data_IF_224079153442
#
_entry.id   IF_224079153442
#
_cell.length_a   1.000
_cell.length_b   1.000
_cell.length_c   1.000
_cell.angle_alpha   90.00
_cell.angle_beta   90.00
_cell.angle_gamma   90.00
#
_symmetry.space_group_name_H-M   'P 1'
#
loop_
_entity.id
_entity.type
_entity.pdbx_description
1 polymer ?
#
# COMPACT_ATOMS: atom_id res chain seq x y z
N UNK A 1 -8.52 -3.97 17.17
CA UNK A 1 -8.13 -3.10 15.80
C UNK A 1 -9.25 -3.41 14.90
N UNK A 2 -9.14 -4.47 14.26
CA UNK A 2 -10.17 -5.10 13.54
C UNK A 2 -11.75 -4.90 13.17
N UNK A 3 -12.23 -4.72 14.41
CA UNK A 3 -13.54 -4.28 14.60
C UNK A 3 -13.77 -2.51 14.20
N UNK A 4 -12.77 -2.00 14.60
CA UNK A 4 -12.65 -0.74 14.15
C UNK A 4 -12.20 -0.02 13.07
N UNK A 5 -11.00 -1.05 12.36
CA UNK A 5 -11.02 -0.77 11.14
C UNK A 5 -11.94 -1.54 10.15
N UNK A 6 -13.29 -2.41 10.41
CA UNK A 6 -14.06 -2.82 9.82
C UNK A 6 -14.95 -1.50 9.83
N UNK A 7 -15.53 -0.74 10.18
CA UNK A 7 -16.01 0.58 10.45
C UNK A 7 -15.86 1.64 9.47
N UNK A 8 -14.04 1.89 9.72
CA UNK A 8 -13.53 2.64 9.20
C UNK A 8 -13.86 2.34 7.38
N UNK A 9 -13.58 1.20 6.84
CA UNK A 9 -13.32 0.88 6.01
C UNK A 9 -15.37 1.62 5.06
N UNK A 10 -16.18 1.06 5.88
CA UNK A 10 -17.52 1.01 5.55
C UNK A 10 -17.42 3.09 5.09
N UNK A 11 -17.00 3.43 5.74
CA UNK A 11 -17.07 4.59 5.72
C UNK A 11 -16.42 5.10 4.96
N UNK A 12 -15.04 4.75 3.83
CA UNK A 12 -14.37 4.96 3.00
C UNK A 12 -15.08 4.93 1.78
N UNK A 13 -15.92 3.21 1.89
CA UNK A 13 -16.71 3.29 0.94
C UNK A 13 -18.02 4.17 0.28
N UNK A 14 -18.59 4.94 1.52
CA UNK A 14 -19.01 5.68 1.40
C UNK A 14 -19.24 7.25 1.23
N UNK A 15 -17.51 7.54 1.24
CA UNK A 15 -16.88 8.95 0.46
C UNK A 15 -16.12 8.79 -0.67
N UNK A 16 -15.47 7.82 -0.53
CA UNK A 16 -14.41 7.61 -1.89
C UNK A 16 -15.16 6.51 -2.66
N UNK A 17 -16.37 5.43 -2.66
CA UNK A 17 -16.81 4.78 -3.59
C UNK A 17 -16.37 3.37 -2.73
N UNK A 18 -15.14 2.83 -3.05
CA UNK A 18 -14.39 1.86 -2.76
C UNK A 18 -13.38 1.83 -1.67
N UNK A 19 -12.67 0.96 -1.28
CA UNK A 19 -11.20 0.97 -0.36
C UNK A 19 -10.28 0.52 -1.78
N UNK A 20 -10.58 0.21 -2.52
CA UNK A 20 -9.49 -0.01 -3.47
C UNK A 20 -9.38 1.03 -4.41
N UNK A 21 -10.15 1.97 -4.60
CA UNK A 21 -10.00 2.84 -5.34
C UNK A 21 -9.79 4.09 -4.63
N UNK A 22 -9.75 4.30 -3.08
CA UNK A 22 -8.94 5.08 -1.70
C UNK A 22 -7.65 4.82 -2.09
N UNK A 23 -7.24 3.38 -2.22
CA UNK A 23 -5.86 2.92 -1.87
C UNK A 23 -5.15 3.23 -3.45
N UNK A 24 -5.60 2.99 -4.46
CA UNK A 24 -4.98 3.49 -5.94
C UNK A 24 -4.67 4.68 -5.93
N UNK A 25 -5.43 5.80 -5.38
CA UNK A 25 -5.54 6.67 -5.54
C UNK A 25 -4.04 7.52 -5.73
N UNK A 26 -3.67 6.71 -4.53
CA UNK A 26 -2.05 7.45 -3.74
C UNK A 26 -1.35 7.40 -5.15
N UNK A 27 -1.06 6.39 -6.31
CA UNK A 27 -0.18 6.17 -7.44
C UNK A 27 -0.78 6.53 -8.31
N UNK A 28 -2.02 6.99 -8.49
CA UNK A 28 -2.67 7.37 -9.87
C UNK A 28 -3.38 5.80 -10.76
N UNK A 29 -3.43 5.26 -9.83
CA UNK A 29 -3.68 3.48 -10.03
C UNK A 29 -2.94 2.65 -10.46
N UNK A 30 -1.90 3.14 -10.62
CA UNK A 30 -0.38 2.64 -11.44
C UNK A 30 0.42 1.78 -10.26
N UNK A 31 0.82 0.85 -10.75
CA UNK A 31 2.21 -0.37 -10.06
C UNK A 31 3.27 0.68 -9.90
N UNK A 32 3.59 0.80 -8.84
CA UNK A 32 5.50 1.49 -8.83
C UNK A 32 6.10 0.10 -8.52
N UNK A 33 6.96 -0.07 -10.02
CA UNK A 33 8.05 -0.99 -10.34
C UNK A 33 9.38 -0.42 -9.50
N UNK A 34 9.77 -1.04 -8.88
CA UNK A 34 11.46 -0.90 -8.18
C UNK A 34 12.15 -1.87 -8.70
N UNK A 35 13.26 -1.42 -8.68
CA UNK A 35 14.35 -2.07 -9.49
C UNK A 35 15.68 -2.44 -8.47
N UNK A 36 15.02 -3.04 -6.87
CA UNK A 36 16.02 -4.05 -6.25
C UNK A 36 17.11 -4.90 -6.43
N UNK A 37 18.14 -4.62 -6.44
CA UNK A 37 19.05 -6.02 -6.70
C UNK A 37 18.82 -7.18 -5.40
N UNK A 38 18.93 -6.70 -3.96
CA UNK A 38 18.81 -7.75 -3.58
C UNK A 38 17.76 -6.93 -2.01
N UNK A 39 17.65 -8.05 -1.28
CA UNK A 39 16.33 -7.76 0.02
C UNK A 39 16.88 -6.48 0.70
N UNK A 40 18.06 -6.36 1.03
CA UNK A 40 18.66 -5.34 2.12
C UNK A 40 18.21 -3.88 1.46
N UNK A 41 18.12 -3.73 -0.21
CA UNK A 41 17.79 -2.62 -0.34
C UNK A 41 16.44 -2.21 -0.15
N UNK A 42 15.68 -3.05 -0.17
CA UNK A 42 14.21 -3.01 0.51
C UNK A 42 13.82 -1.84 1.57
N UNK A 43 13.33 -0.97 1.80
CA UNK A 43 13.44 -0.20 2.71
C UNK A 43 11.85 -0.57 3.78
N UNK A 44 12.14 -0.71 4.75
CA UNK A 44 10.84 -1.04 6.00
C UNK A 44 9.54 -0.08 5.42
N UNK A 45 9.81 1.37 5.06
CA UNK A 45 8.97 2.11 4.88
C UNK A 45 9.65 3.06 3.51
N UNK A 46 8.87 3.99 3.07
CA UNK A 46 8.47 5.16 2.08
C UNK A 46 7.75 6.50 2.12
N UNK A 47 7.82 7.18 1.83
CA UNK A 47 7.29 8.46 1.36
C UNK A 47 5.49 8.46 1.28
N UNK A 48 5.30 7.43 0.07
CA UNK A 48 4.55 6.87 -0.29
C UNK A 48 3.35 6.12 1.50
N UNK A 49 3.80 5.32 2.03
CA UNK A 49 3.86 4.70 2.93
C UNK A 49 3.19 5.27 4.12
N UNK A 50 4.29 6.36 4.18
CA UNK A 50 3.71 7.51 5.58
C UNK A 50 2.56 8.11 4.94
N UNK A 51 2.42 8.84 3.99
CA UNK A 51 1.47 9.60 2.98
C UNK A 51 -0.13 8.65 3.57
N UNK A 52 -0.04 7.29 3.12
CA UNK A 52 -1.23 6.39 3.20
C UNK A 52 -1.25 5.64 4.87
N UNK A 53 0.00 5.85 5.76
CA UNK A 53 -0.35 5.56 6.94
C UNK A 53 -1.29 6.63 7.69
N UNK A 54 -0.60 8.19 7.51
CA UNK A 54 -1.59 9.29 7.87
C UNK A 54 -3.15 9.89 7.50
N UNK A 55 -3.01 8.92 6.31
CA UNK A 55 -4.53 8.90 5.87
C UNK A 55 -5.61 8.18 6.63
N UNK A 56 -4.86 6.99 6.72
CA UNK A 56 -5.69 5.64 7.60
C UNK A 56 -6.62 5.96 8.82
N UNK A 57 -5.34 6.83 9.34
CA UNK A 57 -5.06 6.84 10.62
C UNK A 57 -6.53 8.33 10.79
N UNK A 58 -6.59 9.34 10.01
CA UNK A 58 -6.96 10.16 10.14
C UNK A 58 -8.58 10.10 9.29
N UNK A 59 -9.00 8.64 8.62
CA UNK A 59 -9.55 7.96 8.71
C UNK A 59 -10.34 6.62 9.69
N UNK A 60 -9.65 7.28 10.76
CA UNK A 60 -10.16 6.39 12.02
C UNK A 60 -9.81 4.51 11.82
N UNK A 61 -8.83 4.32 10.80
CA UNK A 61 -8.16 3.15 11.05
C UNK A 61 -7.25 3.10 12.38
N UNK A 62 -7.02 1.88 12.98
CA UNK A 62 -5.97 1.70 13.75
C UNK A 62 -4.71 0.39 13.73
N UNK A 63 -3.61 0.49 14.29
CA UNK A 63 -2.66 -0.58 13.61
C UNK A 63 -2.25 -0.12 12.04
N UNK A 64 -2.10 0.88 12.15
CA UNK A 64 -2.15 1.42 10.30
C UNK A 64 -0.67 2.21 10.57
N UNK A 65 0.78 1.57 10.82
CA UNK A 65 1.82 2.57 10.70
C UNK A 65 2.12 2.81 9.35
N UNK A 66 3.39 3.31 9.11
CA UNK A 66 4.25 3.67 7.73
C UNK A 66 4.55 1.96 7.05
N UNK A 67 5.54 1.06 8.38
CA UNK A 67 5.64 0.29 8.06
C UNK A 67 4.87 -1.10 7.55
N UNK A 68 3.60 -1.17 8.08
CA UNK A 68 2.33 -2.33 7.75
C UNK A 68 1.59 -1.36 6.71
N UNK A 69 1.43 -0.11 6.39
CA UNK A 69 1.30 0.20 5.35
C UNK A 69 1.77 -0.36 4.06
N UNK A 70 3.12 -0.38 4.16
CA UNK A 70 4.25 -0.36 3.11
C UNK A 70 4.21 -1.86 2.80
N UNK A 71 4.28 -2.97 3.74
CA UNK A 71 3.58 -3.66 3.85
C UNK A 71 2.52 -4.79 2.93
N UNK A 72 1.72 -3.87 3.39
CA UNK A 72 0.36 -3.98 2.87
C UNK A 72 0.08 -3.43 0.96
N UNK A 73 1.04 -2.06 0.63
CA UNK A 73 1.05 -1.78 -0.56
C UNK A 73 2.14 -2.58 -1.50
N UNK A 74 2.71 -3.34 -0.96
CA UNK A 74 3.62 -4.22 -1.51
C UNK A 74 2.94 -5.62 -1.64
N UNK A 75 2.04 -6.56 -0.70
CA UNK A 75 1.21 -7.60 -0.43
C UNK A 75 0.07 -7.59 -1.80
N UNK A 76 -0.54 -5.97 -1.54
CA UNK A 76 -1.38 -5.35 -2.50
C UNK A 76 -1.27 -5.37 -4.09
N UNK A 77 0.43 -5.95 -4.48
CA UNK A 77 0.71 -4.92 -5.92
C UNK A 77 0.53 -3.60 -6.00
N UNK A 78 0.64 -2.41 -5.11
CA UNK A 78 0.46 -1.16 -5.48
C UNK A 78 2.06 -1.14 -5.83
N UNK A 79 2.83 -1.67 -4.87
CA UNK A 79 4.08 -1.23 -5.36
C UNK A 79 4.89 -2.85 -5.58
N UNK A 80 5.86 -3.02 -6.60
CA UNK A 80 6.45 -4.00 -6.91
C UNK A 80 7.67 -3.80 -6.30
N UNK A 81 8.31 -5.11 -5.69
CA UNK A 81 8.58 -4.85 -4.96
C UNK A 81 10.15 -6.52 -5.16
N UNK A 82 9.28 -7.21 -5.66
CA UNK A 82 10.29 -8.29 -6.25
C UNK A 82 11.29 -8.08 -6.63
N UNK A 83 12.53 -8.07 -6.25
CA UNK A 83 14.07 -7.84 -6.94
C UNK A 83 14.27 -8.44 -8.35
N UNK A 84 15.41 -8.06 -8.82
CA UNK A 84 15.17 -7.75 -10.28
C UNK A 84 15.81 -9.29 -10.74
N UNK A 85 16.31 -10.07 -9.63
CA UNK A 85 16.58 -11.62 -9.92
C UNK A 85 15.19 -12.95 -9.55
N UNK A 86 13.94 -11.95 -9.60
CA UNK A 86 13.14 -12.96 -9.16
C UNK A 86 12.28 -12.93 -10.28
N UNK A 87 11.86 -13.92 -11.27
CA UNK A 87 11.17 -14.75 -11.72
C UNK A 87 9.96 -13.81 -11.75
N UNK A 88 9.06 -13.27 -11.30
CA UNK A 88 8.01 -12.56 -10.84
C UNK A 88 8.06 -10.88 -11.26
N UNK A 89 9.25 -10.75 -11.43
CA UNK A 89 9.53 -8.94 -11.55
C UNK A 89 9.06 -8.35 -12.43
N UNK A 90 8.76 -9.09 -13.92
CA UNK A 90 8.44 -8.38 -14.73
C UNK A 90 7.26 -8.90 -15.17
N UNK A 91 6.41 -9.80 -14.38
CA UNK A 91 5.12 -10.01 -14.61
C UNK A 91 4.04 -9.13 -14.35
N UNK A 92 4.32 -8.15 -13.15
CA UNK A 92 3.50 -7.09 -12.69
C UNK A 92 3.72 -5.86 -13.15
N UNK A 93 4.05 -5.77 -14.52
CA UNK A 93 3.99 -4.64 -15.31
C UNK A 93 2.73 -3.97 -15.92
N UNK A 94 1.73 -3.98 -15.00
CA UNK A 94 0.47 -3.75 -15.95
C UNK A 94 0.25 -1.76 -16.03
#
# INVERSE_FOLDING_TARGET
ATVKNAKAFLKIQESHGSFDSYIWRFTEGKTLQNQWRSMDQIPASTSLSDQVSKSLKADGFSFVGSTICYALLQAAGVVNDHIVSCFRHLDLVD
#
